data_IF_625772207912
#
_entry.id   IF_625772207912
#
_cell.length_a   1.000
_cell.length_b   1.000
_cell.length_c   1.000
_cell.angle_alpha   90.00
_cell.angle_beta   90.00
_cell.angle_gamma   90.00
#
_symmetry.space_group_name_H-M   'P 1'
#
loop_
_entity.id
_entity.type
_entity.pdbx_description
1 polymer ?
2 non-polymer ?
3 non-polymer ?
4 water ?
#
# COMPACT_ATOMS: atom_id res chain seq x y z
N UNK A 1 12.95 9.33 -20.52
CA UNK A 1 12.10 10.49 -20.93
C UNK A 1 10.77 10.46 -20.20
N UNK A 2 10.38 9.29 -19.72
CA UNK A 2 9.20 9.17 -18.87
C UNK A 2 9.37 10.00 -17.60
N UNK A 3 8.25 10.54 -17.13
CA UNK A 3 8.25 11.45 -16.00
C UNK A 3 8.15 10.67 -14.70
N UNK A 4 9.16 10.77 -13.84
CA UNK A 4 9.14 10.07 -12.56
C UNK A 4 9.01 11.03 -11.38
N UNK A 5 8.68 12.28 -11.67
CA UNK A 5 8.36 13.23 -10.63
C UNK A 5 7.07 12.82 -9.93
N UNK A 6 7.13 12.75 -8.60
CA UNK A 6 5.99 12.31 -7.81
C UNK A 6 4.77 13.22 -8.07
N UNK A 7 5.03 14.50 -8.30
CA UNK A 7 3.98 15.47 -8.58
C UNK A 7 3.25 15.20 -9.89
N UNK A 8 3.82 14.33 -10.73
CA UNK A 8 3.21 14.03 -12.03
C UNK A 8 2.29 12.81 -11.96
N UNK A 9 2.40 12.02 -10.90
CA UNK A 9 1.72 10.73 -10.85
C UNK A 9 0.21 10.93 -10.77
N UNK A 10 -0.53 10.24 -11.64
CA UNK A 10 -1.98 10.21 -11.55
C UNK A 10 -2.45 9.29 -10.43
N UNK A 11 -3.59 9.64 -9.83
CA UNK A 11 -4.21 8.78 -8.83
C UNK A 11 -5.68 8.57 -9.17
N UNK A 12 -6.35 7.74 -8.37
CA UNK A 12 -7.70 7.28 -8.70
C UNK A 12 -8.71 8.43 -8.64
N UNK A 13 -9.37 8.68 -9.77
CA UNK A 13 -10.36 9.75 -9.85
C UNK A 13 -11.59 9.40 -9.03
N UNK A 14 -12.07 10.37 -8.25
CA UNK A 14 -13.31 10.20 -7.49
C UNK A 14 -13.27 8.99 -6.57
N UNK A 15 -12.14 8.80 -5.90
CA UNK A 15 -11.94 7.61 -5.09
C UNK A 15 -13.06 7.45 -4.06
N UNK A 16 -13.58 6.23 -3.94
CA UNK A 16 -14.76 5.96 -3.12
C UNK A 16 -14.37 5.09 -1.93
N UNK A 17 -14.30 5.70 -0.75
CA UNK A 17 -13.81 5.02 0.44
C UNK A 17 -14.67 3.82 0.76
N UNK A 18 -15.99 3.97 0.60
CA UNK A 18 -16.93 2.92 0.97
C UNK A 18 -16.76 1.70 0.09
N UNK A 19 -16.59 1.91 -1.20
CA UNK A 19 -16.38 0.82 -2.14
C UNK A 19 -15.05 0.11 -1.88
N UNK A 20 -14.12 0.80 -1.23
CA UNK A 20 -12.77 0.28 -1.05
C UNK A 20 -12.69 -0.55 0.24
N UNK A 21 -13.72 -0.46 1.07
CA UNK A 21 -13.69 -1.11 2.38
C UNK A 21 -13.62 -2.63 2.23
N UNK A 22 -13.13 -3.30 3.27
CA UNK A 22 -13.10 -4.76 3.29
C UNK A 22 -11.69 -5.30 3.23
N UNK A 23 -11.58 -6.56 2.82
CA UNK A 23 -10.32 -7.29 2.92
C UNK A 23 -9.52 -7.15 1.64
N UNK A 24 -8.25 -6.77 1.78
CA UNK A 24 -7.34 -6.67 0.65
C UNK A 24 -6.08 -7.48 0.94
N UNK A 25 -5.78 -8.42 0.05
CA UNK A 25 -4.58 -9.25 0.19
C UNK A 25 -3.45 -8.66 -0.62
N UNK A 26 -2.32 -8.40 0.03
CA UNK A 26 -1.14 -7.90 -0.66
C UNK A 26 -0.53 -9.01 -1.51
N UNK A 27 -0.45 -8.77 -2.82
CA UNK A 27 0.12 -9.73 -3.74
C UNK A 27 1.58 -9.42 -4.06
N UNK A 28 1.93 -8.14 -3.98
CA UNK A 28 3.29 -7.71 -4.29
C UNK A 28 3.60 -6.42 -3.56
N UNK A 29 4.88 -6.17 -3.31
CA UNK A 29 5.31 -5.00 -2.58
C UNK A 29 6.63 -4.50 -3.14
N UNK A 30 6.73 -3.19 -3.33
CA UNK A 30 8.02 -2.52 -3.46
C UNK A 30 8.42 -1.97 -2.10
N UNK A 31 9.59 -2.39 -1.61
CA UNK A 31 10.00 -2.08 -0.24
C UNK A 31 10.61 -0.69 -0.15
N UNK A 32 10.39 0.00 0.97
CA UNK A 32 11.15 1.19 1.26
C UNK A 32 12.46 0.86 1.96
N UNK A 33 13.24 1.87 2.32
CA UNK A 33 14.41 1.64 3.15
C UNK A 33 13.96 1.13 4.52
N UNK A 34 14.69 0.18 5.08
CA UNK A 34 14.34 -0.42 6.36
C UNK A 34 12.93 -1.00 6.33
N UNK A 35 12.75 -2.03 5.51
CA UNK A 35 11.40 -2.54 5.26
C UNK A 35 10.83 -3.16 6.52
N UNK A 36 9.50 -3.13 6.64
CA UNK A 36 8.84 -3.57 7.85
C UNK A 36 8.05 -4.85 7.57
N UNK A 37 6.94 -4.71 6.83
CA UNK A 37 6.10 -5.86 6.53
C UNK A 37 6.78 -6.77 5.51
N UNK A 38 6.88 -8.06 5.85
CA UNK A 38 7.64 -9.00 5.04
C UNK A 38 6.73 -9.79 4.11
N UNK A 39 5.84 -10.59 4.68
CA UNK A 39 4.86 -11.33 3.89
C UNK A 39 3.62 -11.69 4.71
N UNK A 40 2.75 -12.50 4.12
CA UNK A 40 1.47 -12.82 4.75
C UNK A 40 0.69 -11.56 5.11
N UNK A 41 0.75 -10.57 4.23
CA UNK A 41 0.23 -9.24 4.52
C UNK A 41 -1.23 -9.13 4.08
N UNK A 42 -2.11 -8.90 5.03
CA UNK A 42 -3.53 -8.75 4.76
C UNK A 42 -4.08 -7.50 5.43
N UNK A 43 -4.76 -6.66 4.66
CA UNK A 43 -5.27 -5.40 5.18
C UNK A 43 -6.79 -5.41 5.22
N UNK A 44 -7.34 -4.69 6.19
CA UNK A 44 -8.79 -4.55 6.32
C UNK A 44 -9.14 -3.07 6.41
N UNK A 45 -9.88 -2.59 5.41
CA UNK A 45 -10.21 -1.17 5.33
C UNK A 45 -11.64 -0.94 5.81
N UNK A 46 -11.84 0.15 6.55
CA UNK A 46 -13.16 0.53 7.01
C UNK A 46 -13.41 2.02 6.78
N UNK A 47 -14.69 2.40 6.71
CA UNK A 47 -15.08 3.79 6.79
C UNK A 47 -16.17 3.97 7.85
N UNK A 48 -16.05 5.02 8.66
CA UNK A 48 -17.12 5.37 9.59
C UNK A 48 -18.07 6.39 8.98
N UNK A 49 -19.12 6.73 9.73
CA UNK A 49 -20.18 7.60 9.23
C UNK A 49 -19.63 9.00 8.94
N UNK A 50 -18.60 9.39 9.68
CA UNK A 50 -17.93 10.66 9.45
C UNK A 50 -17.30 10.71 8.06
N UNK A 51 -17.18 9.55 7.43
CA UNK A 51 -16.44 9.44 6.18
C UNK A 51 -14.95 9.29 6.39
N UNK A 52 -14.54 9.04 7.63
CA UNK A 52 -13.13 8.82 7.94
C UNK A 52 -12.73 7.38 7.66
N UNK A 53 -11.70 7.22 6.83
CA UNK A 53 -11.21 5.89 6.49
C UNK A 53 -10.15 5.45 7.50
N UNK A 54 -10.19 4.17 7.85
CA UNK A 54 -9.16 3.57 8.69
C UNK A 54 -8.87 2.16 8.21
N UNK A 55 -7.85 1.53 8.79
CA UNK A 55 -7.48 0.18 8.38
C UNK A 55 -6.74 -0.56 9.49
N UNK A 56 -6.76 -1.88 9.40
CA UNK A 56 -5.84 -2.72 10.16
C UNK A 56 -5.05 -3.60 9.20
N UNK A 57 -3.92 -4.14 9.69
CA UNK A 57 -3.09 -5.00 8.87
C UNK A 57 -2.44 -6.08 9.72
N UNK A 58 -2.40 -7.29 9.17
CA UNK A 58 -1.57 -8.36 9.70
C UNK A 58 -0.45 -8.70 8.71
N UNK A 59 0.70 -9.09 9.24
CA UNK A 59 1.79 -9.60 8.42
C UNK A 59 2.98 -10.04 9.26
N UNK A 60 3.73 -11.00 8.74
CA UNK A 60 5.03 -11.33 9.30
C UNK A 60 5.98 -10.13 9.14
N UNK A 61 6.56 -9.69 10.24
CA UNK A 61 7.72 -8.82 10.20
C UNK A 61 8.93 -9.50 10.83
N UNK A 62 10.12 -9.15 10.35
CA UNK A 62 11.33 -9.82 10.77
C UNK A 62 12.26 -8.84 11.46
N UNK A 63 12.14 -8.74 12.78
CA UNK A 63 13.11 -8.01 13.59
C UNK A 63 14.49 -8.64 13.46
N UNK A 64 15.50 -7.80 13.25
CA UNK A 64 16.83 -8.28 12.89
C UNK A 64 17.34 -9.29 13.91
N UNK A 65 18.40 -10.01 13.56
CA UNK A 65 18.78 -11.24 14.27
C UNK A 65 17.84 -12.39 13.92
N UNK A 66 17.05 -12.22 12.86
CA UNK A 66 16.27 -13.30 12.30
C UNK A 66 15.15 -13.74 13.24
N UNK A 67 14.46 -12.76 13.83
CA UNK A 67 13.34 -13.04 14.72
C UNK A 67 12.02 -12.63 14.06
N UNK A 68 11.19 -13.62 13.76
CA UNK A 68 9.93 -13.37 13.07
C UNK A 68 8.81 -13.14 14.08
N UNK A 69 8.01 -12.11 13.85
CA UNK A 69 6.76 -11.94 14.57
C UNK A 69 5.64 -11.53 13.61
N UNK A 70 4.42 -11.97 13.91
CA UNK A 70 3.25 -11.49 13.20
C UNK A 70 2.79 -10.15 13.75
N UNK A 71 3.14 -9.07 13.07
CA UNK A 71 2.75 -7.74 13.50
C UNK A 71 1.24 -7.53 13.31
N UNK A 72 0.64 -6.80 14.24
CA UNK A 72 -0.74 -6.38 14.11
C UNK A 72 -0.83 -4.87 14.15
N UNK A 73 -1.16 -4.27 13.00
CA UNK A 73 -0.99 -2.83 12.81
C UNK A 73 -2.34 -2.14 12.68
N UNK A 74 -2.35 -0.84 12.99
CA UNK A 74 -3.55 -0.02 12.88
C UNK A 74 -3.19 1.26 12.13
N UNK A 75 -4.08 1.69 11.25
CA UNK A 75 -3.87 2.93 10.50
C UNK A 75 -5.12 3.78 10.43
N UNK A 76 -4.93 5.09 10.53
CA UNK A 76 -6.03 6.04 10.33
C UNK A 76 -5.64 7.09 9.29
N UNK A 77 -6.58 7.42 8.41
CA UNK A 77 -6.28 8.21 7.23
C UNK A 77 -6.91 9.60 7.36
N UNK A 78 -6.09 10.63 7.23
CA UNK A 78 -6.58 12.00 7.13
C UNK A 78 -6.70 12.42 5.68
N UNK A 79 -7.87 12.95 5.33
CA UNK A 79 -8.16 13.34 3.95
C UNK A 79 -7.31 14.53 3.52
N UNK A 80 -7.01 14.60 2.23
CA UNK A 80 -6.47 15.82 1.63
C UNK A 80 -7.42 16.36 0.57
N UNK A 81 -6.96 17.37 -0.16
CA UNK A 81 -7.78 17.98 -1.20
C UNK A 81 -8.04 17.03 -2.36
N UNK A 82 -7.12 16.08 -2.55
CA UNK A 82 -7.32 15.00 -3.51
C UNK A 82 -7.95 13.80 -2.83
N UNK A 83 -9.08 13.31 -3.38
CA UNK A 83 -9.85 12.26 -2.71
C UNK A 83 -9.10 10.93 -2.66
N UNK A 84 -8.00 10.81 -3.41
CA UNK A 84 -7.24 9.56 -3.48
C UNK A 84 -5.91 9.66 -2.74
N UNK A 85 -5.62 10.83 -2.19
CA UNK A 85 -4.38 11.06 -1.46
C UNK A 85 -4.66 11.34 0.01
N UNK A 86 -3.99 10.58 0.88
CA UNK A 86 -4.26 10.64 2.31
C UNK A 86 -2.96 10.79 3.08
N UNK A 87 -3.07 11.19 4.35
CA UNK A 87 -2.00 11.01 5.31
C UNK A 87 -2.36 9.89 6.27
N UNK A 88 -1.50 8.87 6.34
CA UNK A 88 -1.77 7.70 7.16
C UNK A 88 -0.91 7.71 8.42
N UNK A 89 -1.55 7.95 9.56
CA UNK A 89 -0.94 7.69 10.85
C UNK A 89 -1.10 6.21 11.20
N UNK A 90 0.00 5.56 11.56
CA UNK A 90 -0.03 4.13 11.83
C UNK A 90 0.77 3.78 13.08
N UNK A 91 0.40 2.67 13.70
CA UNK A 91 1.13 2.13 14.83
C UNK A 91 0.78 0.66 14.99
N UNK A 92 1.49 -0.01 15.89
CA UNK A 92 1.21 -1.39 16.21
C UNK A 92 0.42 -1.51 17.51
N UNK A 93 -0.33 -2.59 17.65
CA UNK A 93 -1.07 -2.84 18.87
C UNK A 93 -0.11 -3.05 20.04
N UNK A 94 1.05 -3.62 19.75
CA UNK A 94 2.19 -3.53 20.66
C UNK A 94 3.02 -2.28 20.35
N UNK A 95 3.44 -1.59 21.40
CA UNK A 95 3.94 -0.23 21.27
C UNK A 95 5.37 -0.20 20.73
N UNK A 96 6.04 -1.36 20.81
CA UNK A 96 7.40 -1.46 20.31
C UNK A 96 7.42 -1.64 18.80
N UNK A 97 6.26 -1.97 18.23
CA UNK A 97 6.11 -2.03 16.78
C UNK A 97 6.30 -0.65 16.16
N UNK A 98 6.73 -0.62 14.90
CA UNK A 98 6.99 0.62 14.19
C UNK A 98 5.74 1.51 14.16
N UNK A 99 5.93 2.78 14.45
CA UNK A 99 4.88 3.77 14.23
C UNK A 99 5.39 4.91 13.36
N UNK A 100 4.48 5.71 12.83
CA UNK A 100 4.85 6.85 12.01
C UNK A 100 3.69 7.44 11.24
N UNK A 101 4.01 8.25 10.23
CA UNK A 101 3.00 8.88 9.40
C UNK A 101 3.49 8.98 7.96
N UNK A 102 2.81 8.27 7.07
CA UNK A 102 3.18 8.23 5.65
C UNK A 102 2.07 8.79 4.79
N UNK A 103 2.44 9.45 3.70
CA UNK A 103 1.53 9.63 2.57
C UNK A 103 0.96 8.28 2.14
N UNK A 104 -0.31 8.28 1.75
CA UNK A 104 -0.98 7.08 1.29
C UNK A 104 -1.84 7.41 0.08
N UNK A 105 -1.35 7.02 -1.09
CA UNK A 105 -2.04 7.32 -2.34
C UNK A 105 -2.67 6.05 -2.90
N UNK A 106 -3.95 6.14 -3.24
CA UNK A 106 -4.58 5.13 -4.07
C UNK A 106 -4.40 5.48 -5.54
N UNK A 107 -3.39 4.87 -6.15
CA UNK A 107 -3.01 5.21 -7.51
C UNK A 107 -4.05 4.71 -8.51
N UNK A 108 -4.55 3.50 -8.29
CA UNK A 108 -5.63 2.97 -9.11
C UNK A 108 -6.32 1.83 -8.38
N UNK A 109 -7.59 1.61 -8.71
CA UNK A 109 -8.33 0.46 -8.22
C UNK A 109 -9.61 0.31 -9.03
N UNK A 110 -10.16 -0.90 -9.08
CA UNK A 110 -11.53 -1.11 -9.55
C UNK A 110 -12.43 -1.64 -8.43
N UNK A 111 -11.92 -1.57 -7.20
CA UNK A 111 -12.72 -1.75 -6.00
C UNK A 111 -13.02 -3.23 -5.68
N UNK A 112 -13.31 -4.01 -6.72
CA UNK A 112 -13.73 -5.39 -6.50
C UNK A 112 -12.70 -6.42 -6.96
N UNK A 113 -11.55 -5.96 -7.46
CA UNK A 113 -10.53 -6.87 -7.97
C UNK A 113 -9.11 -6.51 -7.53
N UNK A 114 -8.65 -5.32 -7.90
CA UNK A 114 -7.27 -4.92 -7.66
C UNK A 114 -7.17 -3.53 -7.07
N UNK A 115 -6.06 -3.26 -6.39
CA UNK A 115 -5.72 -1.90 -5.98
C UNK A 115 -4.22 -1.71 -6.07
N UNK A 116 -3.80 -0.52 -6.47
CA UNK A 116 -2.39 -0.13 -6.43
C UNK A 116 -2.21 1.06 -5.49
N UNK A 117 -1.39 0.87 -4.46
CA UNK A 117 -1.10 1.89 -3.47
C UNK A 117 0.33 2.41 -3.64
N UNK A 118 0.58 3.63 -3.20
CA UNK A 118 1.88 4.25 -3.32
C UNK A 118 2.12 5.20 -2.16
N UNK A 119 3.36 5.23 -1.68
CA UNK A 119 3.77 6.22 -0.69
C UNK A 119 5.20 6.67 -0.99
N UNK A 120 5.40 7.98 -1.13
CA UNK A 120 6.74 8.55 -1.11
C UNK A 120 7.03 9.17 0.24
N UNK A 121 7.98 8.58 0.96
CA UNK A 121 8.34 9.03 2.31
C UNK A 121 9.28 10.24 2.26
N UNK A 122 10.02 10.36 1.17
CA UNK A 122 11.04 11.40 1.05
C UNK A 122 11.34 11.68 -0.42
N UNK A 123 11.28 12.96 -0.81
CA UNK A 123 11.53 13.36 -2.18
C UNK A 123 13.03 13.54 -2.43
N UNK A 124 13.44 13.28 -3.66
CA UNK A 124 14.69 13.81 -4.18
C UNK A 124 14.56 15.27 -4.58
N UNK A 125 15.70 15.93 -4.78
CA UNK A 125 15.72 17.36 -5.05
C UNK A 125 15.24 17.68 -6.46
N UNK A 126 15.06 16.63 -7.28
CA UNK A 126 14.54 16.79 -8.63
C UNK A 126 13.07 16.37 -8.75
N UNK A 127 12.44 16.09 -7.62
CA UNK A 127 11.01 15.79 -7.60
C UNK A 127 10.68 14.32 -7.67
N UNK A 128 11.66 13.49 -8.02
CA UNK A 128 11.49 12.05 -7.94
C UNK A 128 11.53 11.60 -6.48
N UNK A 129 11.15 10.35 -6.23
CA UNK A 129 11.09 9.85 -4.86
C UNK A 129 12.41 9.22 -4.44
N UNK A 130 12.89 9.60 -3.26
CA UNK A 130 14.13 9.04 -2.73
C UNK A 130 13.87 7.76 -1.94
N UNK A 131 12.67 7.64 -1.40
CA UNK A 131 12.32 6.52 -0.54
C UNK A 131 10.83 6.24 -0.67
N UNK A 132 10.49 5.23 -1.45
CA UNK A 132 9.09 4.92 -1.74
C UNK A 132 8.76 3.49 -1.32
N UNK A 133 7.48 3.25 -1.11
CA UNK A 133 6.96 1.89 -1.12
C UNK A 133 5.61 1.81 -1.82
N UNK A 134 5.24 0.61 -2.23
CA UNK A 134 4.01 0.41 -2.97
C UNK A 134 3.51 -1.01 -2.75
N UNK A 135 2.20 -1.13 -2.50
CA UNK A 135 1.53 -2.41 -2.41
C UNK A 135 0.60 -2.61 -3.59
N UNK A 136 0.59 -3.82 -4.13
CA UNK A 136 -0.48 -4.25 -5.01
C UNK A 136 -1.39 -5.20 -4.25
N UNK A 137 -2.68 -4.85 -4.19
CA UNK A 137 -3.64 -5.61 -3.40
C UNK A 137 -4.59 -6.37 -4.33
N UNK A 138 -5.06 -7.52 -3.85
CA UNK A 138 -6.08 -8.30 -4.54
C UNK A 138 -7.20 -8.66 -3.58
N UNK A 139 -8.43 -8.67 -4.07
CA UNK A 139 -9.56 -9.17 -3.27
C UNK A 139 -9.48 -10.68 -3.10
N UNK A 140 -8.96 -11.36 -4.12
CA UNK A 140 -8.79 -12.81 -4.08
C UNK A 140 -7.35 -13.15 -3.67
N UNK A 141 -7.20 -13.90 -2.57
CA UNK A 141 -5.86 -14.21 -2.07
C UNK A 141 -5.07 -15.12 -3.01
N UNK A 142 -5.74 -15.64 -4.04
CA UNK A 142 -5.07 -16.49 -5.03
C UNK A 142 -4.54 -15.70 -6.22
N UNK A 143 -4.75 -14.38 -6.22
CA UNK A 143 -4.11 -13.51 -7.21
C UNK A 143 -5.09 -12.81 -8.12
N UNK A 144 -4.56 -11.94 -8.98
CA UNK A 144 -5.36 -11.15 -9.90
C UNK A 144 -5.66 -11.93 -11.18
N UNK A 145 -6.82 -11.67 -11.79
CA UNK A 145 -7.07 -12.12 -13.16
C UNK A 145 -6.17 -11.41 -14.16
N UNK A 146 -5.97 -12.02 -15.34
CA UNK A 146 -5.05 -11.48 -16.36
C UNK A 146 -5.33 -10.03 -16.76
N UNK A 147 -6.58 -9.64 -16.93
CA UNK A 147 -6.87 -8.26 -17.34
C UNK A 147 -6.43 -7.26 -16.26
N UNK A 148 -6.64 -7.62 -14.99
CA UNK A 148 -6.23 -6.76 -13.89
C UNK A 148 -4.71 -6.74 -13.74
N UNK A 149 -4.08 -7.90 -13.90
CA UNK A 149 -2.63 -7.98 -13.83
C UNK A 149 -1.99 -7.05 -14.85
N UNK A 150 -2.55 -6.97 -16.04
CA UNK A 150 -1.98 -6.16 -17.11
C UNK A 150 -2.16 -4.66 -16.84
N UNK A 151 -3.30 -4.29 -16.28
CA UNK A 151 -3.52 -2.91 -15.85
C UNK A 151 -2.52 -2.52 -14.76
N UNK A 152 -2.34 -3.40 -13.78
CA UNK A 152 -1.45 -3.12 -12.67
C UNK A 152 -0.02 -2.92 -13.15
N UNK A 153 0.43 -3.76 -14.08
CA UNK A 153 1.78 -3.64 -14.62
C UNK A 153 2.00 -2.27 -15.25
N UNK A 154 0.99 -1.79 -15.98
CA UNK A 154 1.05 -0.43 -16.53
C UNK A 154 1.19 0.64 -15.45
N UNK A 155 0.44 0.51 -14.37
CA UNK A 155 0.51 1.47 -13.25
C UNK A 155 1.88 1.42 -12.58
N UNK A 156 2.39 0.20 -12.40
CA UNK A 156 3.71 0.01 -11.81
C UNK A 156 4.77 0.75 -12.63
N UNK A 157 4.66 0.68 -13.94
CA UNK A 157 5.60 1.36 -14.81
C UNK A 157 5.45 2.87 -14.71
N UNK A 158 4.22 3.34 -14.59
CA UNK A 158 3.95 4.78 -14.48
C UNK A 158 4.54 5.36 -13.20
N UNK A 159 4.62 4.54 -12.15
CA UNK A 159 5.20 4.96 -10.89
C UNK A 159 6.72 4.85 -10.91
N UNK A 160 7.26 4.38 -12.03
CA UNK A 160 8.69 4.14 -12.17
C UNK A 160 9.19 3.08 -11.19
N UNK A 161 8.39 2.04 -10.97
CA UNK A 161 8.71 1.03 -9.97
C UNK A 161 8.65 -0.41 -10.51
N UNK A 162 8.38 -0.57 -11.81
CA UNK A 162 7.90 -1.86 -12.32
C UNK A 162 8.94 -2.97 -12.14
N UNK A 163 10.21 -2.58 -12.04
CA UNK A 163 11.29 -3.55 -11.90
C UNK A 163 11.56 -3.95 -10.45
N UNK A 164 10.86 -3.32 -9.50
CA UNK A 164 11.34 -3.28 -8.11
C UNK A 164 10.38 -3.94 -7.13
N UNK A 165 9.40 -4.68 -7.64
CA UNK A 165 8.45 -5.36 -6.76
C UNK A 165 8.91 -6.78 -6.45
N UNK A 166 8.48 -7.28 -5.29
CA UNK A 166 8.60 -8.70 -5.00
C UNK A 166 7.24 -9.26 -4.61
N UNK A 167 7.04 -10.54 -4.87
CA UNK A 167 5.78 -11.19 -4.56
C UNK A 167 5.64 -11.42 -3.06
N UNK A 168 4.41 -11.30 -2.57
CA UNK A 168 4.10 -11.55 -1.18
C UNK A 168 3.43 -12.92 -1.05
N UNK A 169 4.06 -13.81 -0.28
CA UNK A 169 3.52 -15.15 -0.06
C UNK A 169 2.46 -15.14 1.04
N UNK A 170 1.48 -16.02 0.91
CA UNK A 170 0.49 -16.25 1.95
C UNK A 170 0.43 -17.74 2.28
N UNK A 171 0.89 -18.10 3.48
CA UNK A 171 0.98 -19.50 3.87
C UNK A 171 0.47 -19.71 5.30
N UNK A 172 -0.41 -18.83 5.74
CA UNK A 172 -1.13 -19.02 7.00
C UNK A 172 -0.24 -18.85 8.22
N UNK A 173 0.88 -18.15 8.05
CA UNK A 173 1.85 -18.01 9.14
C UNK A 173 1.24 -17.30 10.33
N UNK A 174 0.33 -16.38 10.06
CA UNK A 174 -0.32 -15.61 11.13
C UNK A 174 -1.60 -16.31 11.58
N UNK A 175 -2.26 -15.71 12.59
X LIG B 1 6.61 -1.42 4.96
X LIG B 1 7.84 -1.53 4.79
X LIG B 1 5.84 -2.36 5.29
X LIG B 1 6.01 -0.05 4.77
X LIG B 1 4.59 -0.11 5.31
X LIG B 1 4.68 -0.42 6.80
X LIG B 1 3.66 0.48 7.44
X LIG B 1 2.28 -0.04 7.09
X LIG B 1 1.54 -0.04 8.42
X LIG B 1 0.24 -0.79 8.23
X LIG B 1 -0.74 0.00 9.08
X LIG B 1 -2.13 -0.17 8.49
X LIG B 1 -2.16 0.67 7.24
X LIG B 1 -3.03 -0.11 6.29
X LIG B 1 -2.50 0.29 4.93
X LIG B 1 -2.09 -1.03 4.35
X LIG B 1 -0.65 -0.85 3.89
X LIG B 1 -0.49 0.63 3.55
X LIG C 1 10.43 -5.86 -14.79
X LIG D 1 1.45 -9.39 -19.14
#
# INVERSE_FOLDING_TARGET
ERDCRVSSFRVKENFDKARFSGTWYAMAKKDPEGLFLQDNIVAEFSVDETGQMSATAKGRVRLLNNWDVCADMVGTFTDTEDPAKFKMKYWGVASFLQKGNDDHWIVDTDYDTYAVQYSCRLLNLDGTCADSYSFVFSRDPNGLPPEAQKIVRQRQEELCLARQYRLIVHNGYCDGRSERNL
PLM C1 O1 O2 C2 C3 C4 C5 C6 C7 C8 C9 CA CB CC CD CE CF CG
CL CL
CL CL
#
